data_IF_510291330226
#
_entry.id   IF_510291330226
#
_cell.length_a   1.000
_cell.length_b   1.000
_cell.length_c   1.000
_cell.angle_alpha   90.00
_cell.angle_beta   90.00
_cell.angle_gamma   90.00
#
_symmetry.space_group_name_H-M   'P 1'
#
loop_
_entity.id
_entity.type
_entity.pdbx_description
1 polymer ?
#
# COMPACT_ATOMS: atom_id res chain seq x y z
N UNK A 1 9.92 55.85 24.89
CA UNK A 1 9.89 55.67 23.99
C UNK A 1 9.81 53.79 23.77
N UNK A 2 10.16 53.09 24.63
CA UNK A 2 10.45 51.32 24.72
C UNK A 2 8.97 50.56 25.26
N UNK A 3 7.72 51.60 25.73
CA UNK A 3 6.75 50.90 26.18
C UNK A 3 5.71 51.24 24.81
N UNK A 4 5.68 52.45 24.24
CA UNK A 4 5.16 52.46 23.09
C UNK A 4 5.37 51.00 21.90
N UNK A 5 6.89 51.07 21.66
CA UNK A 5 7.07 49.62 21.09
C UNK A 5 6.48 48.94 21.43
N UNK A 6 6.78 48.04 22.83
CA UNK A 6 6.35 47.02 22.98
C UNK A 6 4.36 46.84 23.27
N UNK A 7 4.02 47.84 22.87
CA UNK A 7 2.43 47.92 23.03
C UNK A 7 1.92 47.58 21.35
N UNK A 8 2.48 47.97 20.55
CA UNK A 8 2.58 47.95 19.25
C UNK A 8 3.06 46.67 18.85
N UNK A 9 3.88 45.87 19.18
CA UNK A 9 4.19 44.63 19.12
C UNK A 9 3.74 43.93 19.58
N UNK A 10 2.63 44.01 20.82
CA UNK A 10 1.85 42.97 21.38
C UNK A 10 0.42 43.30 20.53
N UNK A 11 0.19 44.33 20.19
CA UNK A 11 -0.98 44.36 18.88
C UNK A 11 -1.08 43.88 17.67
N UNK A 12 0.32 43.70 17.09
CA UNK A 12 0.51 42.97 15.87
C UNK A 12 0.44 41.73 15.98
N UNK A 13 1.22 40.91 17.19
CA UNK A 13 1.20 39.64 17.75
C UNK A 13 -0.68 39.07 17.47
N UNK A 14 -1.00 39.94 18.31
CA UNK A 14 -2.73 40.00 18.54
C UNK A 14 -3.58 39.84 17.09
N UNK A 15 -3.16 40.54 16.25
CA UNK A 15 -3.66 40.77 15.02
C UNK A 15 -3.96 39.31 14.19
N UNK A 16 -2.78 38.56 13.93
CA UNK A 16 -1.88 37.69 13.20
C UNK A 16 -2.84 35.80 13.99
N UNK A 17 -3.50 36.09 15.13
CA UNK A 17 -3.55 35.18 16.04
C UNK A 17 -5.33 34.57 15.09
N UNK A 18 -5.86 35.96 14.36
CA UNK A 18 -7.33 35.64 13.82
C UNK A 18 -7.56 35.27 12.12
N UNK A 19 -5.85 34.59 11.85
CA UNK A 19 -5.83 33.96 10.48
C UNK A 19 -6.20 32.55 10.64
N UNK A 20 -6.99 31.81 10.09
CA UNK A 20 -6.92 30.35 10.35
C UNK A 20 -5.64 30.01 9.03
N UNK A 21 -4.67 29.00 9.70
CA UNK A 21 -4.03 28.41 8.93
C UNK A 21 -4.54 27.49 7.55
N UNK A 22 -5.63 27.85 7.26
CA UNK A 22 -6.23 26.78 6.62
C UNK A 22 -6.90 27.54 5.41
N UNK A 23 -6.61 27.72 4.42
CA UNK A 23 -7.14 28.13 2.91
C UNK A 23 -7.40 27.03 2.20
N UNK A 24 -8.47 27.39 1.04
CA UNK A 24 -8.73 26.54 0.11
C UNK A 24 -8.62 27.68 -1.42
N UNK A 25 -7.88 26.67 -1.94
CA UNK A 25 -7.65 26.55 -3.10
C UNK A 25 -8.73 26.10 -4.39
N UNK A 26 -8.70 26.89 -5.26
CA UNK A 26 -9.88 26.07 -6.43
C UNK A 26 -8.26 25.26 -7.44
N UNK A 27 -8.71 23.60 -6.99
CA UNK A 27 -7.40 23.06 -8.04
C UNK A 27 -7.96 22.64 -9.66
N UNK A 28 -7.26 22.99 -10.26
CA UNK A 28 -7.88 22.22 -11.86
C UNK A 28 -8.14 21.04 -11.69
N UNK A 29 -9.41 20.50 -12.31
CA UNK A 29 -9.54 18.84 -12.82
C UNK A 29 -8.97 18.50 -12.99
N UNK A 30 -7.80 18.39 -13.73
CA UNK A 30 -6.64 17.41 -13.96
C UNK A 30 -5.64 17.35 -12.72
N UNK A 31 -5.61 18.36 -12.12
CA UNK A 31 -4.72 18.11 -10.68
C UNK A 31 -5.55 17.26 -9.73
N UNK A 32 -6.62 17.57 -9.37
CA UNK A 32 -8.01 16.73 -8.69
C UNK A 32 -8.26 15.47 -9.37
N UNK A 33 -8.10 15.23 -10.90
CA UNK A 33 -7.91 13.82 -11.12
C UNK A 33 -6.74 12.72 -10.92
N UNK A 34 -5.35 13.54 -11.08
CA UNK A 34 -4.31 12.61 -10.88
C UNK A 34 -3.96 12.54 -9.47
N UNK A 35 -4.21 13.36 -8.78
CA UNK A 35 -4.25 13.33 -7.40
C UNK A 35 -5.36 11.89 -6.68
N UNK A 36 -6.54 11.87 -7.40
CA UNK A 36 -7.41 11.10 -6.71
C UNK A 36 -6.91 9.60 -7.27
N UNK A 37 -6.08 9.60 -8.26
CA UNK A 37 -5.56 8.65 -9.40
C UNK A 37 -4.26 8.01 -9.07
N UNK A 38 -3.53 8.63 -8.15
CA UNK A 38 -2.12 8.08 -7.26
C UNK A 38 -2.44 7.07 -7.32
N UNK A 39 -1.48 6.70 -7.02
CA UNK A 39 -1.28 5.20 -6.23
C UNK A 39 0.31 4.45 -6.39
N UNK A 40 0.60 3.39 -6.14
CA UNK A 40 2.12 2.38 -6.06
C UNK A 40 2.16 2.21 -7.92
N UNK A 41 1.62 1.81 -8.95
CA UNK A 41 1.54 1.46 -9.83
C UNK A 41 1.80 2.95 -10.60
N UNK A 42 1.10 4.33 -10.60
CA UNK A 42 1.55 5.39 -11.01
C UNK A 42 2.40 6.43 -10.85
N UNK A 43 2.40 6.47 -9.55
CA UNK A 43 2.84 7.81 -9.03
C UNK A 43 4.03 7.39 -7.34
N UNK A 44 4.60 6.18 -7.31
CA UNK A 44 5.07 5.27 -6.71
C UNK A 44 4.62 5.71 -4.90
N UNK A 45 3.39 6.36 -4.77
CA UNK A 45 3.16 6.78 -3.56
C UNK A 45 1.86 5.74 -2.97
N UNK A 46 1.55 5.51 -1.92
CA UNK A 46 0.57 5.02 -1.64
C UNK A 46 -1.00 5.88 -1.75
N UNK A 47 -2.14 5.19 -2.56
CA UNK A 47 -3.38 5.70 -2.96
C UNK A 47 -3.88 6.39 -1.35
N UNK A 48 -5.30 7.15 -1.74
CA UNK A 48 -5.47 7.55 -0.49
C UNK A 48 -6.71 6.63 0.20
N UNK A 49 -6.82 5.55 -0.23
CA UNK A 49 -7.44 4.23 -0.08
C UNK A 49 -6.45 3.24 1.15
N UNK A 50 -5.37 3.15 1.06
CA UNK A 50 -3.87 2.49 1.58
C UNK A 50 -3.92 3.68 2.09
N UNK A 51 -3.77 4.80 2.36
CA UNK A 51 -3.63 6.10 3.27
C UNK A 51 -4.53 6.09 4.69
N UNK A 52 -5.95 5.42 3.85
CA UNK A 52 -7.18 5.28 5.26
C UNK A 52 -6.51 4.58 5.92
N UNK A 53 -6.60 3.22 5.29
CA UNK A 53 -6.21 1.92 6.61
C UNK A 53 -5.46 2.31 7.29
N UNK A 54 -3.91 3.03 6.93
CA UNK A 54 -2.48 3.29 7.87
C UNK A 54 -3.29 4.30 8.85
N UNK A 55 -3.75 5.48 8.23
CA UNK A 55 -4.54 6.39 9.73
C UNK A 55 -5.61 5.99 10.35
N UNK A 56 -6.45 4.78 10.18
CA UNK A 56 -7.40 4.47 10.77
C UNK A 56 -7.23 3.28 12.11
N UNK A 57 -6.00 3.04 11.65
CA UNK A 57 -5.50 2.06 12.62
C UNK A 57 -4.30 2.90 13.27
N UNK A 58 -3.95 4.15 13.21
CA UNK A 58 -2.49 5.13 13.63
C UNK A 58 -1.29 4.71 13.26
N UNK A 59 -1.09 3.56 12.29
CA UNK A 59 0.33 3.26 11.27
C UNK A 59 1.23 4.16 10.07
N UNK A 60 0.43 5.58 9.85
CA UNK A 60 0.88 6.10 9.46
C UNK A 60 2.72 6.43 10.19
N UNK A 61 2.81 6.85 11.16
CA UNK A 61 4.34 7.53 11.52
C UNK A 61 5.06 5.88 11.16
N UNK A 62 4.27 4.53 12.03
CA UNK A 62 4.60 3.41 11.70
C UNK A 62 5.57 2.99 10.67
N UNK A 63 4.54 2.92 9.38
CA UNK A 63 4.92 2.45 7.71
C UNK A 63 5.85 3.58 7.43
N UNK A 64 6.07 4.79 7.87
CA UNK A 64 7.11 5.70 7.46
C UNK A 64 8.91 5.25 8.34
N UNK A 65 8.64 5.03 9.49
CA UNK A 65 10.06 4.45 10.32
C UNK A 65 10.13 2.50 9.81
N UNK A 66 9.49 2.18 9.66
CA UNK A 66 9.20 0.69 9.65
C UNK A 66 8.22 -0.36 8.81
N UNK A 67 8.14 0.32 7.35
CA UNK A 67 7.17 -0.19 6.74
C UNK A 67 6.59 -1.88 6.54
N UNK A 68 7.97 -2.43 7.15
CA UNK A 68 7.57 -3.96 6.98
C UNK A 68 7.26 -4.27 8.32
N UNK A 69 7.34 -4.15 9.42
CA UNK A 69 6.94 -4.29 10.95
C UNK A 69 5.34 -3.61 10.90
N UNK A 70 5.01 -2.36 10.28
CA UNK A 70 3.63 -1.97 9.83
C UNK A 70 3.25 -2.70 9.43
N UNK A 71 3.55 -3.39 8.11
CA UNK A 71 2.78 -4.15 6.96
C UNK A 71 2.46 -5.61 8.40
N UNK A 72 3.04 -5.73 8.69
CA UNK A 72 2.77 -6.85 9.81
C UNK A 72 1.77 -6.77 10.94
N UNK A 73 1.66 -5.40 11.05
CA UNK A 73 0.77 -4.83 12.02
C UNK A 73 -0.80 -4.94 11.43
N UNK A 74 -0.47 -4.37 10.24
CA UNK A 74 -1.74 -4.27 9.77
C UNK A 74 -2.20 -5.64 9.27
N UNK A 75 -1.60 -6.72 9.33
CA UNK A 75 -2.47 -8.12 8.36
C UNK A 75 -2.68 -8.36 9.64
N UNK A 76 -1.88 -8.50 11.05
CA UNK A 76 -3.16 -8.70 12.06
C UNK A 76 -3.96 -8.43 12.33
N UNK A 77 -4.13 -6.97 11.95
CA UNK A 77 -5.08 -6.16 12.26
C UNK A 77 -6.18 -6.61 11.38
N UNK A 78 -6.26 -6.80 10.28
CA UNK A 78 -7.07 -7.48 8.83
C UNK A 78 -7.31 -8.71 9.22
N UNK A 79 -6.53 -9.95 10.19
CA UNK A 79 -7.19 -11.00 10.46
C UNK A 79 -8.20 -11.17 11.60
N UNK A 80 -7.54 -9.97 12.50
CA UNK A 80 -8.98 -10.12 13.29
C UNK A 80 -10.31 -9.13 13.31
N UNK A 81 -10.75 -8.91 11.90
CA UNK A 81 -11.71 -8.37 11.62
C UNK A 81 -11.99 -9.30 10.16
N UNK A 82 -11.49 -10.23 10.18
CA UNK A 82 -11.73 -11.12 9.29
C UNK A 82 -11.30 -10.58 7.26
N UNK A 83 -10.46 -10.26 7.46
CA UNK A 83 -9.38 -9.47 6.11
C UNK A 83 -11.18 -8.95 5.25
N UNK A 84 -11.31 -7.65 5.57
CA UNK A 84 -12.06 -7.04 4.83
C UNK A 84 -11.74 -6.21 3.59
N UNK A 85 -12.19 -5.87 3.07
CA UNK A 85 -11.84 -5.79 1.53
C UNK A 85 -10.69 -4.72 1.58
N UNK A 86 -11.03 -3.68 2.16
CA UNK A 86 -10.42 -1.71 2.36
C UNK A 86 -8.94 -2.40 2.62
N UNK A 87 -8.59 -3.59 4.13
CA UNK A 87 -7.36 -4.52 4.33
C UNK A 87 -6.74 -4.67 3.49
N UNK A 88 -7.44 -5.95 2.90
CA UNK A 88 -6.85 -6.41 1.92
C UNK A 88 -6.13 -5.53 0.20
N UNK A 89 -6.97 -4.56 -0.19
CA UNK A 89 -6.14 -3.85 -0.84
C UNK A 89 -5.15 -2.84 -0.59
N UNK A 90 -5.15 -2.43 0.77
CA UNK A 90 -4.23 -1.33 1.07
C UNK A 90 -2.87 -2.57 1.52
N UNK A 91 -2.83 -3.55 2.20
CA UNK A 91 -2.07 -4.66 2.18
C UNK A 91 -1.18 -5.15 0.77
N UNK A 92 -2.02 -5.22 0.05
CA UNK A 92 -1.60 -5.71 -1.67
C UNK A 92 -0.70 -4.64 -2.14
N UNK A 93 -1.33 -2.90 -2.42
CA UNK A 93 -0.68 -2.04 -2.75
C UNK A 93 0.67 -1.47 -1.48
N UNK A 94 0.35 -1.54 -0.56
CA UNK A 94 2.13 -1.00 0.33
C UNK A 94 2.97 -2.19 0.30
N UNK A 95 2.40 -3.48 -0.13
CA UNK A 95 3.58 -4.79 -0.01
C UNK A 95 4.10 -4.43 -1.29
N UNK A 96 3.42 -4.01 -2.23
CA UNK A 96 4.47 -3.90 -3.92
C UNK A 96 4.96 -2.57 -3.87
N UNK A 97 4.73 -1.74 -3.07
CA UNK A 97 5.29 -0.32 -2.54
C UNK A 97 6.93 -1.12 -2.19
N UNK A 98 6.48 -1.44 -1.30
CA UNK A 98 7.92 -2.07 -0.66
C UNK A 98 9.01 -2.61 -1.16
N UNK A 99 8.21 -3.78 -2.10
CA UNK A 99 9.14 -4.55 -3.02
C UNK A 99 10.25 -3.37 -4.30
N UNK A 100 9.86 -2.10 -4.68
CA UNK A 100 10.53 -1.72 -5.17
C UNK A 100 11.93 -1.12 -4.25
N UNK A 101 11.91 -1.03 -3.62
CA UNK A 101 13.21 -0.68 -2.33
C UNK A 101 14.06 -1.52 -1.79
N UNK A 102 14.27 -2.25 -2.55
CA UNK A 102 15.81 -3.55 -2.54
C UNK A 102 14.96 -4.55 -1.84
N UNK A 103 15.43 -5.80 -2.09
CA UNK A 103 15.04 -7.48 -1.72
C UNK A 103 13.63 -7.83 -2.14
N UNK A 104 13.44 -8.10 -3.31
CA UNK A 104 12.07 -7.83 -3.91
C UNK A 104 11.28 -9.10 -3.96
N UNK A 105 10.97 -9.79 -4.17
CA UNK A 105 10.42 -11.40 -5.08
C UNK A 105 9.33 -11.32 -3.72
N UNK A 106 9.44 -11.83 -2.16
CA UNK A 106 9.09 -12.59 -1.36
C UNK A 106 7.72 -11.06 -0.98
N UNK A 107 7.96 -9.65 -1.28
CA UNK A 107 6.96 -8.61 -1.12
C UNK A 107 6.00 -8.36 -2.45
N UNK A 108 6.63 -9.15 -3.71
CA UNK A 108 5.47 -9.09 -4.71
C UNK A 108 4.94 -10.36 -4.87
N UNK A 109 5.36 -11.59 -4.00
CA UNK A 109 4.17 -12.54 -3.83
C UNK A 109 3.33 -11.87 -2.67
N UNK A 110 3.57 -11.45 -1.64
CA UNK A 110 2.78 -10.84 -0.62
C UNK A 110 1.56 -10.05 -1.62
N UNK A 111 2.39 -9.24 -2.22
CA UNK A 111 1.33 -8.12 -2.98
C UNK A 111 0.09 -8.71 -4.07
N UNK A 112 1.02 -10.16 -4.67
CA UNK A 112 -0.41 -10.96 -5.36
C UNK A 112 -0.88 -11.51 -4.43
N UNK A 113 -0.69 -11.99 -3.43
CA UNK A 113 -1.85 -12.59 -2.69
C UNK A 113 -2.74 -11.78 -2.41
N UNK A 114 -2.62 -10.67 -1.94
CA UNK A 114 -3.76 -9.80 -1.35
C UNK A 114 -4.26 -9.41 -2.11
N UNK A 115 -3.86 -8.74 -3.50
CA UNK A 115 -4.66 -8.46 -4.40
C UNK A 115 -5.85 -9.42 -5.07
N UNK A 116 -4.82 -10.95 -4.95
CA UNK A 116 -5.81 -12.18 -5.61
C UNK A 116 -6.76 -12.09 -4.54
N UNK A 117 -6.92 -12.00 -3.26
CA UNK A 117 -8.06 -12.18 -2.19
C UNK A 117 -9.09 -11.29 -2.17
N UNK A 118 -8.20 -10.06 -2.77
CA UNK A 118 -9.58 -8.65 -3.04
C UNK A 118 -10.44 -9.25 -4.06
N UNK A 119 -9.60 -9.30 -5.26
CA UNK A 119 -10.42 -9.58 -6.59
C UNK A 119 -11.61 -10.47 -6.30
N UNK A 120 -10.60 -11.88 -5.59
CA UNK A 120 -12.09 -13.05 -5.81
C UNK A 120 -12.08 -13.38 -4.44
N UNK A 121 -12.94 -12.63 -3.57
CA UNK A 121 -13.33 -12.89 -2.15
C UNK A 121 -13.93 -14.48 -1.98
N UNK A 122 -13.73 -14.96 -0.77
CA UNK A 122 -14.34 -16.13 -0.40
C UNK A 122 -16.40 -15.97 -0.49
N UNK A 123 -16.80 -17.05 -0.88
CA UNK A 123 -18.15 -17.66 -0.45
C UNK A 123 -18.72 -16.96 0.39
N UNK A 124 -20.23 -15.58 -0.07
CA UNK A 124 -20.35 -15.22 1.16
C UNK A 124 -19.82 -13.83 1.81
N UNK A 125 -18.70 -13.50 0.89
CA UNK A 125 -18.25 -12.06 1.02
C UNK A 125 -19.36 -11.07 -0.11
N UNK A 126 -19.81 -10.24 0.09
CA UNK A 126 -19.97 -9.20 -1.36
C UNK A 126 -18.98 -8.87 -2.08
N UNK A 127 -19.19 -9.25 -3.15
CA UNK A 127 -18.65 -8.98 -4.70
C UNK A 127 -18.10 -7.03 -4.40
N UNK A 128 -17.07 -6.88 -5.19
CA UNK A 128 -16.75 -5.24 -5.38
C UNK A 128 -17.28 -4.61 -6.09
N UNK A 129 -17.96 -3.17 -5.73
CA UNK A 129 -19.14 -2.46 -6.54
C UNK A 129 -18.61 -2.69 -7.87
N UNK A 130 -19.31 -2.83 -8.81
CA UNK A 130 -18.92 -2.66 -10.42
C UNK A 130 -18.04 -1.50 -11.03
N UNK A 131 -17.84 -0.43 -10.37
CA UNK A 131 -17.27 0.79 -10.28
C UNK A 131 -16.61 1.62 -9.20
N UNK A 132 -15.89 -0.19 -8.53
CA UNK A 132 -14.93 0.54 -7.51
C UNK A 132 -13.40 0.55 -7.86
N UNK A 133 -12.99 1.94 -7.85
CA UNK A 133 -11.67 2.06 -8.77
C UNK A 133 -10.74 1.12 -8.50
N UNK A 134 -10.58 0.82 -7.07
CA UNK A 134 -9.67 -0.06 -6.54
C UNK A 134 -9.77 -1.58 -7.53
N UNK A 135 -10.59 -1.88 -7.86
CA UNK A 135 -10.68 -2.92 -8.91
C UNK A 135 -9.66 -3.10 -9.62
N UNK A 136 -9.17 -2.05 -10.40
CA UNK A 136 -8.36 -2.37 -11.94
C UNK A 136 -7.16 -2.16 -11.06
N UNK A 137 -6.97 -1.19 -10.21
CA UNK A 137 -5.28 -1.23 -9.38
C UNK A 137 -4.99 -2.55 -8.75
N UNK A 138 -6.59 -3.00 -8.17
CA UNK A 138 -5.92 -4.58 -7.59
C UNK A 138 -5.17 -5.32 -8.78
N UNK A 139 -6.23 -5.56 -10.04
CA UNK A 139 -6.01 -6.30 -11.25
C UNK A 139 -4.38 -5.97 -11.92
N UNK A 140 -3.86 -4.91 -11.73
CA UNK A 140 -2.68 -4.26 -12.78
C UNK A 140 -1.43 -4.36 -11.09
N UNK A 141 -1.81 -4.53 -9.94
CA UNK A 141 -1.00 -4.43 -8.88
C UNK A 141 -0.72 -6.62 -9.24
N UNK A 142 -1.97 -7.22 -8.98
CA UNK A 142 -2.00 -8.57 -9.03
C UNK A 142 -0.30 -8.80 -10.46
N UNK A 143 -1.48 -8.69 -11.57
CA UNK A 143 -0.63 -8.70 -12.80
C UNK A 143 0.82 -8.55 -12.54
N UNK A 144 1.30 -7.48 -12.46
CA UNK A 144 2.72 -6.93 -12.18
C UNK A 144 3.41 -7.57 -10.83
N UNK A 145 3.20 -8.02 -10.05
CA UNK A 145 3.29 -8.58 -8.63
C UNK A 145 3.87 -9.99 -9.02
N UNK A 146 2.85 -10.76 -9.48
CA UNK A 146 3.13 -11.68 -10.39
C UNK A 146 4.32 -11.84 -11.39
N UNK A 147 4.24 -10.99 -12.13
CA UNK A 147 5.78 -10.82 -13.42
C UNK A 147 6.92 -10.54 -12.93
N UNK A 148 6.80 -9.77 -11.81
CA UNK A 148 8.34 -9.10 -10.82
C UNK A 148 8.56 -10.58 -9.76
N UNK A 149 7.74 -11.15 -9.05
CA UNK A 149 7.86 -12.49 -8.44
C UNK A 149 8.52 -13.40 -8.87
N UNK A 150 8.05 -13.69 -10.28
CA UNK A 150 8.64 -14.47 -11.13
C UNK A 150 9.17 -14.50 -12.59
N UNK A 151 9.94 -13.48 -12.20
CA UNK A 151 11.07 -12.44 -13.18
C UNK A 151 12.38 -13.54 -13.38
N UNK A 152 12.93 -13.98 -14.44
CA UNK A 152 13.71 -14.78 -14.78
C UNK A 152 14.96 -13.74 -14.13
N UNK A 153 15.50 -14.49 -13.62
CA UNK A 153 17.43 -13.91 -12.79
C UNK A 153 18.02 -14.13 -13.70
N UNK A 154 19.22 -13.19 -13.51
CA UNK A 154 20.84 -13.39 -14.61
C UNK A 154 20.90 -14.37 -14.95
N UNK A 155 20.55 -15.87 -13.63
CA UNK A 155 21.22 -17.08 -14.01
C UNK A 155 20.29 -17.65 -15.04
N UNK A 156 19.53 -17.52 -15.35
CA UNK A 156 18.31 -17.54 -16.67
C UNK A 156 17.39 -19.28 -15.83
N UNK A 157 17.10 -19.12 -14.79
CA UNK A 157 16.56 -19.90 -14.06
C UNK A 157 16.09 -19.21 -12.48
N UNK A 158 14.55 -18.74 -12.39
CA UNK A 158 14.05 -18.66 -11.00
C UNK A 158 14.83 -19.85 -10.24
N UNK A 159 15.76 -19.58 -9.61
CA UNK A 159 16.08 -20.88 -8.76
C UNK A 159 15.16 -20.98 -7.32
N UNK A 160 14.14 -21.63 -7.41
CA UNK A 160 13.31 -22.03 -6.44
C UNK A 160 14.25 -23.16 -5.38
N UNK A 161 15.22 -22.09 -4.68
CA UNK A 161 16.74 -23.07 -4.30
C UNK A 161 16.22 -23.74 -3.26
N UNK A 162 16.20 -25.48 -3.06
CA UNK A 162 16.54 -26.44 -2.65
C UNK A 162 15.07 -27.31 -2.50
N UNK A 163 14.22 -27.85 -3.76
CA UNK A 163 13.66 -28.63 -3.74
C UNK A 163 13.21 -29.23 -4.66
N UNK A 164 13.08 -30.72 -4.35
CA UNK A 164 12.40 -31.46 -5.62
C UNK A 164 11.41 -31.55 -5.96
N UNK A 165 11.30 -30.05 -6.51
CA UNK A 165 9.85 -29.68 -7.43
C UNK A 165 8.72 -28.80 -6.36
N UNK A 166 9.47 -27.79 -5.55
CA UNK A 166 8.56 -26.83 -5.01
C UNK A 166 9.74 -26.02 -4.47
N UNK A 167 9.14 -24.57 -4.00
CA UNK A 167 9.76 -23.27 -3.47
C UNK A 167 8.98 -22.59 -2.29
N UNK A 168 9.72 -22.37 -1.04
CA UNK A 168 9.33 -21.63 -0.35
C UNK A 168 9.39 -19.83 -0.33
N UNK A 169 8.38 -19.08 -0.28
CA UNK A 169 8.63 -17.93 -0.06
C UNK A 169 8.30 -17.69 1.61
N UNK A 170 9.19 -17.21 2.13
CA UNK A 170 9.18 -16.54 3.74
C UNK A 170 8.37 -15.13 3.28
N UNK A 171 6.67 -14.91 3.76
CA UNK A 171 6.27 -14.04 3.81
C UNK A 171 6.19 -13.26 5.24
N UNK A 172 6.01 -12.09 5.33
CA UNK A 172 6.25 -11.06 6.40
C UNK A 172 4.83 -12.05 7.99
N UNK A 173 3.68 -12.73 7.06
CA UNK A 173 3.18 -13.12 7.76
C UNK A 173 2.51 -14.90 7.59
N UNK A 174 3.85 -15.16 6.82
CA UNK A 174 3.57 -17.00 6.87
C UNK A 174 4.58 -17.42 5.61
N UNK A 175 4.32 -18.71 5.36
CA UNK A 175 4.63 -19.05 4.35
C UNK A 175 4.08 -19.16 2.98
N UNK A 176 4.23 -19.20 1.65
CA UNK A 176 3.92 -19.87 0.18
C UNK A 176 4.93 -20.65 -0.39
N UNK A 177 4.45 -22.08 0.20
CA UNK A 177 5.02 -23.21 -0.58
C UNK A 177 4.29 -23.32 -2.27
N UNK A 178 5.11 -23.22 -3.48
CA UNK A 178 4.32 -23.44 -5.01
C UNK A 178 5.35 -24.50 -5.31
N UNK A 179 4.51 -25.46 -5.66
CA UNK A 179 4.80 -26.45 -6.66
C UNK A 179 4.84 -26.64 -8.09
N UNK A 180 5.84 -27.19 -8.24
CA UNK A 180 5.88 -27.27 -9.88
C UNK A 180 5.41 -29.22 -10.08
N UNK A 181 4.20 -28.94 -10.97
CA UNK A 181 3.65 -30.26 -11.31
C UNK A 181 4.75 -31.09 -12.07
N UNK A 182 5.08 -32.66 -11.79
CA UNK A 182 5.56 -33.02 -12.26
C UNK A 182 5.76 -33.25 -13.83
N UNK A 183 4.03 -32.68 -14.52
CA UNK A 183 4.37 -32.94 -16.07
C UNK A 183 4.78 -31.76 -17.03
N UNK A 184 5.14 -30.82 -16.14
CA UNK A 184 5.27 -29.72 -16.49
C UNK A 184 7.04 -29.86 -17.38
N UNK A 185 6.52 -29.54 -18.51
CA UNK A 185 8.19 -30.28 -19.72
C UNK A 185 8.63 -31.10 -19.02
#
# INVERSE_FOLDING_TARGET
MLRRTFAICVAAIFCGACASPVGIRIASPLEVQRYLTRNALTAEVPSDFSLNQLRRYDLMAAFKADPDAALVRLHAIAQTEDFPSDALFALAELSFLQAGAGSEQERYVASAIYAYAFLFPEDGRPPLGQLDPRERVAADLYNRAVALAFRRTRQGILTLEGLEGSGVFALPFGSLTIERPPDLL
#
